data_IF_377906306104
#
_entry.id   IF_377906306104
#
_cell.length_a   1.000
_cell.length_b   1.000
_cell.length_c   1.000
_cell.angle_alpha   90.00
_cell.angle_beta   90.00
_cell.angle_gamma   90.00
#
_symmetry.space_group_name_H-M   'P 1'
#
loop_
_entity.id
_entity.type
_entity.pdbx_description
1 polymer ?
#
# COMPACT_ATOMS: atom_id res chain seq x y z
N UNK A 1 1.40 31.28 40.50
CA UNK A 1 1.94 30.36 39.31
C UNK A 1 3.05 30.71 38.29
N UNK A 2 4.00 29.85 38.30
CA UNK A 2 5.73 29.81 37.47
C UNK A 2 4.98 29.52 35.82
N UNK A 3 5.44 30.87 35.45
CA UNK A 3 5.71 30.76 33.70
C UNK A 3 6.28 29.38 33.54
N UNK A 4 6.10 28.63 32.28
CA UNK A 4 7.10 28.13 31.56
C UNK A 4 8.47 28.78 31.26
N UNK A 5 9.46 28.03 31.59
CA UNK A 5 10.73 28.71 30.69
C UNK A 5 10.70 28.40 29.18
N UNK A 6 11.78 29.13 28.98
CA UNK A 6 11.99 29.15 27.09
C UNK A 6 12.27 27.62 26.70
N UNK A 7 13.14 26.85 27.67
CA UNK A 7 13.28 26.27 27.69
C UNK A 7 11.91 24.84 27.27
N UNK A 8 11.29 25.33 27.99
CA UNK A 8 9.84 24.19 28.62
C UNK A 8 9.43 24.88 27.43
N UNK A 9 8.75 25.93 27.18
CA UNK A 9 8.17 26.18 26.05
C UNK A 9 8.33 25.50 24.65
N UNK A 10 9.85 25.38 24.55
CA UNK A 10 10.34 24.48 23.42
C UNK A 10 10.71 23.04 23.34
N UNK A 11 10.38 22.39 24.28
CA UNK A 11 10.12 21.27 24.42
C UNK A 11 8.85 20.70 24.27
N UNK A 12 7.76 21.27 24.59
CA UNK A 12 6.34 21.45 24.05
C UNK A 12 5.99 22.25 22.91
N UNK A 13 7.14 22.56 22.27
CA UNK A 13 6.83 22.41 20.83
C UNK A 13 7.67 21.80 20.09
N UNK A 14 8.44 21.08 20.69
CA UNK A 14 8.99 19.83 19.90
C UNK A 14 7.90 18.67 20.39
N UNK A 15 7.31 18.56 20.74
CA UNK A 15 6.80 17.37 21.26
C UNK A 15 5.22 17.73 20.19
N UNK A 16 4.75 18.74 20.50
CA UNK A 16 3.47 18.90 19.33
C UNK A 16 4.03 18.75 18.23
N UNK A 17 5.33 18.81 17.95
CA UNK A 17 5.46 18.70 16.59
C UNK A 17 5.66 17.33 16.30
N UNK A 18 6.45 17.02 16.99
CA UNK A 18 6.50 15.09 17.13
C UNK A 18 5.12 13.88 16.74
N UNK A 19 4.22 14.83 17.29
CA UNK A 19 2.67 14.35 17.46
C UNK A 19 2.16 14.46 15.81
N UNK A 20 2.16 15.79 15.66
CA UNK A 20 1.51 15.48 14.29
C UNK A 20 2.63 14.97 13.56
N UNK A 21 4.05 14.86 12.97
CA UNK A 21 4.53 14.62 12.60
C UNK A 21 4.37 12.35 12.37
N UNK A 22 4.04 12.04 13.49
CA UNK A 22 3.43 10.91 13.92
C UNK A 22 2.01 10.61 13.42
N UNK A 23 0.74 11.46 13.64
CA UNK A 23 -0.50 11.74 13.01
C UNK A 23 -0.12 11.73 11.56
N UNK A 24 0.46 12.28 10.85
CA UNK A 24 0.66 12.67 9.51
C UNK A 24 1.43 10.66 8.82
N UNK A 25 2.31 10.78 9.65
CA UNK A 25 3.09 8.86 9.06
C UNK A 25 1.87 8.15 9.11
N UNK A 26 0.79 8.12 10.14
CA UNK A 26 -0.17 6.83 10.37
C UNK A 26 -0.80 7.45 9.29
N UNK A 27 -1.42 8.74 8.73
CA UNK A 27 -1.94 8.78 7.80
C UNK A 27 -1.69 7.73 6.20
N UNK A 28 -0.18 8.62 6.42
CA UNK A 28 0.80 7.54 5.22
C UNK A 28 0.62 6.11 5.18
N UNK A 29 0.49 5.82 6.22
CA UNK A 29 0.43 4.32 6.32
C UNK A 29 -0.33 3.53 5.72
N UNK A 30 -1.85 4.24 6.44
CA UNK A 30 -3.05 3.76 6.04
C UNK A 30 -3.66 3.85 4.44
N UNK A 31 -2.38 5.17 4.38
CA UNK A 31 -3.61 4.94 2.18
C UNK A 31 -2.31 4.08 1.57
N UNK A 32 -0.81 3.88 2.24
CA UNK A 32 -0.37 2.49 1.76
C UNK A 32 -0.41 1.40 1.89
N UNK A 33 -1.27 0.57 3.17
CA UNK A 33 -2.03 -0.39 3.38
C UNK A 33 -3.57 -0.02 2.14
N UNK A 34 -4.26 0.73 1.96
CA UNK A 34 -5.25 1.30 0.86
C UNK A 34 -4.36 0.56 -0.57
N UNK A 35 -3.84 1.18 -0.78
CA UNK A 35 -2.84 0.81 -2.49
C UNK A 35 -2.52 -0.26 -2.06
N UNK A 36 -1.71 -1.40 -1.52
CA UNK A 36 -1.64 -2.86 -1.00
C UNK A 36 -2.49 -3.75 -1.46
N UNK A 37 -3.84 -2.97 -0.38
CA UNK A 37 -5.01 -4.01 -0.92
C UNK A 37 -5.66 -3.94 -2.29
N UNK A 38 -5.70 -2.62 -3.06
CA UNK A 38 -6.12 -2.41 -4.60
C UNK A 38 -5.00 -3.47 -5.80
N UNK A 39 -3.51 -3.50 -4.96
CA UNK A 39 -3.02 -3.72 -5.49
C UNK A 39 -2.50 -5.70 -5.82
N UNK A 40 -3.46 -5.99 -4.79
CA UNK A 40 -3.61 -7.71 -4.21
C UNK A 40 -4.58 -7.98 -5.28
N UNK A 41 -6.03 -7.03 -5.28
CA UNK A 41 -7.12 -7.02 -6.45
C UNK A 41 -6.53 -7.17 -7.80
N UNK A 42 -5.63 -6.51 -8.66
CA UNK A 42 -5.19 -6.18 -9.27
C UNK A 42 -4.35 -7.72 -9.70
N UNK A 43 -3.54 -8.19 -9.15
CA UNK A 43 -2.54 -9.20 -9.14
C UNK A 43 -3.54 -10.16 -9.54
N UNK A 44 -4.56 -10.47 -8.26
CA UNK A 44 -5.49 -11.72 -8.85
C UNK A 44 -5.72 -11.84 -9.81
N UNK A 45 -6.62 -10.35 -10.55
CA UNK A 45 -7.30 -10.18 -11.66
C UNK A 45 -6.74 -10.90 -12.64
N UNK A 46 -5.54 -10.12 -12.59
CA UNK A 46 -4.27 -10.25 -13.74
C UNK A 46 -3.75 -11.75 -13.84
N UNK A 47 -3.81 -12.68 -13.01
CA UNK A 47 -3.46 -13.98 -12.62
C UNK A 47 -4.47 -14.79 -12.76
N UNK A 48 -5.94 -14.43 -12.70
CA UNK A 48 -6.96 -15.25 -13.69
C UNK A 48 -7.05 -14.96 -15.05
N UNK A 49 -6.57 -13.81 -15.75
CA UNK A 49 -6.27 -13.38 -17.09
C UNK A 49 -4.95 -14.58 -17.44
N UNK A 50 -3.93 -14.68 -17.02
CA UNK A 50 -2.66 -15.59 -17.19
C UNK A 50 -3.72 -16.80 -17.52
N UNK A 51 -3.98 -17.33 -16.19
CA UNK A 51 -4.70 -18.84 -16.37
C UNK A 51 -5.70 -19.02 -17.56
N UNK A 52 -6.57 -17.86 -17.86
CA UNK A 52 -7.18 -17.91 -19.11
C UNK A 52 -6.64 -17.78 -20.63
N UNK A 53 -5.95 -17.23 -20.53
CA UNK A 53 -4.46 -17.28 -21.72
C UNK A 53 -3.87 -18.98 -22.03
N UNK A 54 -3.24 -19.38 -20.70
CA UNK A 54 -2.71 -20.29 -20.58
C UNK A 54 -3.69 -21.57 -20.92
N UNK A 55 -5.42 -21.54 -20.82
CA UNK A 55 -6.41 -22.26 -21.20
C UNK A 55 -6.61 -22.76 -22.72
N UNK A 56 -6.05 -20.88 -23.18
CA UNK A 56 -6.33 -20.80 -24.75
C UNK A 56 -5.31 -21.22 -25.54
N UNK A 57 -4.02 -20.79 -24.85
CA UNK A 57 -3.03 -21.83 -25.41
C UNK A 57 -3.18 -23.06 -25.74
N UNK A 58 -3.62 -23.67 -24.39
CA UNK A 58 -3.25 -25.36 -24.18
C UNK A 58 -4.70 -25.99 -25.17
N UNK A 59 -5.89 -25.13 -25.38
CA UNK A 59 -6.86 -25.83 -26.15
C UNK A 59 -6.22 -25.67 -27.43
N UNK A 60 -5.70 -24.12 -28.09
CA UNK A 60 -4.98 -24.28 -29.35
C UNK A 60 -3.85 -25.27 -29.85
N UNK A 61 -3.38 -25.72 -28.51
CA UNK A 61 -2.14 -26.48 -29.23
C UNK A 61 -3.04 -27.68 -28.94
N UNK A 62 -4.10 -28.94 -28.75
CA UNK A 62 -4.86 -29.48 -28.75
C UNK A 62 -5.65 -29.96 -30.09
N UNK A 63 -5.67 -28.41 -30.85
CA UNK A 63 -6.32 -28.69 -32.16
C UNK A 63 -5.56 -28.66 -33.55
N UNK A 64 -4.07 -28.46 -32.71
CA UNK A 64 -3.35 -28.70 -34.23
C UNK A 64 -3.06 -29.89 -34.52
N UNK A 65 -3.32 -30.01 -35.91
CA UNK A 65 -2.40 -31.88 -36.23
C UNK A 65 -1.30 -32.54 -36.26
N UNK A 66 -1.05 -33.27 -35.30
CA UNK A 66 0.11 -34.01 -35.35
C UNK A 66 0.88 -34.04 -36.56
N UNK A 67 1.47 -33.53 -36.80
CA UNK A 67 2.30 -34.14 -38.06
C UNK A 67 4.16 -33.93 -37.41
#
# INVERSE_FOLDING_TARGET
>A
MSFPTDEQQQIQLELEGLKRTLEWTEIQREQLLDRLDLLRLDNARLQDRIEELERQVEGLKQQQPLF
#
